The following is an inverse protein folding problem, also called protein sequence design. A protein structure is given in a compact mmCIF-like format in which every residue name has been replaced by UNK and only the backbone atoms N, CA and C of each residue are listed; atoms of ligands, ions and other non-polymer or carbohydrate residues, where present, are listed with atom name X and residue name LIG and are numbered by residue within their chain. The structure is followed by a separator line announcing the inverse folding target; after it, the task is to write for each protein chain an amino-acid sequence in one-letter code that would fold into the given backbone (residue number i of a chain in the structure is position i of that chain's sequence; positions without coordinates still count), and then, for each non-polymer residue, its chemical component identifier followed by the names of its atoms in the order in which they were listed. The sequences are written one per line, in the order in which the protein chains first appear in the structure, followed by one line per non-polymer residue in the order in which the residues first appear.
data_IF_692484961395
#
_entry.id   IF_692484961395
#
_cell.length_a   1.000
_cell.length_b   1.000
_cell.length_c   1.000
_cell.angle_alpha   90.00
_cell.angle_beta   90.00
_cell.angle_gamma   90.00
#
_symmetry.space_group_name_H-M   'P 1'
#
loop_
_entity.id
_entity.type
_entity.pdbx_description
1 polymer ?
#
# COMPACT_ATOMS: atom_id res chain seq x y z
N UNK A 1 6.70 -7.50 -6.25
CA UNK A 1 7.75 -7.21 -7.89
C UNK A 1 9.09 -8.06 -7.76
N UNK A 2 9.51 -8.27 -6.46
CA UNK A 2 11.00 -8.84 -5.97
C UNK A 2 10.49 -10.54 -6.27
N UNK A 3 9.82 -10.49 -5.72
CA UNK A 3 8.89 -12.23 -5.83
C UNK A 3 8.66 -12.69 -7.00
N UNK A 4 8.64 -11.55 -8.01
CA UNK A 4 7.80 -12.30 -9.62
C UNK A 4 8.92 -12.05 -10.65
N UNK A 5 9.88 -10.93 -10.65
CA UNK A 5 11.07 -10.83 -11.30
C UNK A 5 12.39 -10.32 -11.21
N UNK A 6 12.48 -10.89 -9.83
CA UNK A 6 13.57 -10.89 -9.14
C UNK A 6 14.43 -9.15 -8.61
N UNK A 7 15.75 -9.32 -8.96
CA UNK A 7 15.98 -7.59 -9.06
C UNK A 7 15.36 -6.40 -9.93
N UNK A 8 15.47 -7.32 -11.34
CA UNK A 8 14.94 -6.38 -12.41
C UNK A 8 13.69 -5.41 -11.84
N UNK A 9 12.53 -6.62 -11.18
CA UNK A 9 10.86 -6.13 -11.19
C UNK A 9 11.45 -5.18 -9.88
N UNK A 10 12.14 -5.51 -8.38
CA UNK A 10 12.83 -4.98 -7.67
C UNK A 10 13.33 -3.46 -8.03
N UNK A 11 13.90 -2.95 -8.75
CA UNK A 11 14.22 -1.58 -9.76
C UNK A 11 13.60 -0.86 -10.24
N UNK A 12 12.57 -2.06 -11.12
CA UNK A 12 11.95 -0.72 -12.13
C UNK A 12 10.56 -0.41 -10.94
N UNK A 13 10.00 -1.33 -9.85
CA UNK A 13 9.17 -1.10 -8.98
C UNK A 13 9.66 0.57 -8.15
N UNK A 14 10.89 0.21 -7.42
CA UNK A 14 11.80 1.80 -7.03
C UNK A 14 11.87 2.85 -8.04
N UNK A 15 12.54 2.43 -9.15
CA UNK A 15 12.55 3.92 -10.09
C UNK A 15 10.85 4.37 -10.06
N UNK A 16 9.84 3.75 -10.25
CA UNK A 16 8.31 4.20 -10.35
C UNK A 16 8.29 4.75 -9.44
N UNK A 17 8.30 4.57 -8.16
CA UNK A 17 7.79 5.15 -6.63
C UNK A 17 8.74 6.56 -6.94
N UNK A 18 10.21 6.22 -7.23
CA UNK A 18 11.16 7.63 -7.39
C UNK A 18 10.41 8.99 -8.16
N UNK A 19 10.00 8.04 -9.26
CA UNK A 19 9.26 8.93 -10.69
C UNK A 19 8.16 9.71 -10.01
N UNK A 20 7.66 8.78 -9.59
CA UNK A 20 6.26 9.56 -8.85
C UNK A 20 6.64 10.59 -7.63
N UNK A 21 7.23 10.40 -6.82
CA UNK A 21 7.92 11.67 -5.73
C UNK A 21 8.26 12.64 -6.52
N UNK A 22 9.32 12.57 -7.42
CA UNK A 22 10.53 13.66 -8.75
C UNK A 22 9.29 14.40 -9.27
N UNK A 23 8.49 13.48 -10.20
CA UNK A 23 7.10 14.24 -10.96
C UNK A 23 5.92 14.24 -10.95
N UNK A 24 5.88 13.92 -9.48
CA UNK A 24 3.97 14.23 -8.97
C UNK A 24 3.58 15.57 -8.91
N UNK A 25 4.84 16.06 -8.17
CA UNK A 25 4.55 17.98 -7.91
C UNK A 25 3.82 18.43 -8.92
N UNK A 26 2.91 19.37 -9.18
CA UNK A 26 2.38 20.57 -9.87
C UNK A 26 3.37 21.55 -10.21
N UNK A 27 4.40 21.12 -11.17
CA UNK A 27 5.50 22.55 -11.27
C UNK A 27 5.73 22.78 -12.58
N UNK A 28 6.32 23.83 -13.11
CA UNK A 28 6.62 24.02 -14.03
C UNK A 28 8.52 23.99 -14.17
N UNK A 29 9.30 22.82 -14.58
CA UNK A 29 10.25 22.37 -14.80
C UNK A 29 10.75 22.82 -15.60
N UNK A 30 11.71 23.53 -15.94
CA UNK A 30 12.52 24.03 -16.68
C UNK A 30 11.62 24.97 -17.95
N UNK A 31 10.74 25.85 -17.47
CA UNK A 31 9.91 26.91 -18.30
C UNK A 31 8.46 25.91 -18.63
N UNK A 32 8.74 24.80 -18.22
CA UNK A 32 7.61 23.93 -19.20
C UNK A 32 6.34 22.98 -18.03
N UNK A 33 5.24 23.18 -18.71
CA UNK A 33 4.07 22.45 -17.75
C UNK A 33 4.28 20.97 -17.75
N UNK A 34 4.94 20.35 -16.18
CA UNK A 34 5.58 19.29 -16.66
C UNK A 34 4.38 18.26 -16.10
N UNK A 35 3.48 18.80 -15.87
CA UNK A 35 1.83 17.55 -15.01
C UNK A 35 1.43 16.81 -16.25
N UNK A 36 1.75 16.85 -17.04
CA UNK A 36 1.39 15.32 -17.82
C UNK A 36 2.31 14.45 -17.67
N UNK A 37 3.76 14.30 -17.10
CA UNK A 37 4.97 13.61 -17.02
C UNK A 37 4.80 12.68 -15.72
N UNK A 38 4.18 14.12 -14.81
CA UNK A 38 3.51 13.48 -13.48
C UNK A 38 2.38 12.50 -13.15
N UNK A 39 1.69 12.54 -13.77
CA UNK A 39 0.21 12.22 -14.27
C UNK A 39 0.74 10.13 -14.47
N UNK A 40 1.31 10.44 -15.77
CA UNK A 40 2.18 9.12 -15.94
C UNK A 40 2.93 8.04 -14.84
N UNK A 41 3.74 9.21 -14.41
CA UNK A 41 4.69 8.66 -13.18
C UNK A 41 3.47 7.95 -12.15
N UNK A 42 2.52 8.71 -11.56
CA UNK A 42 1.49 8.65 -10.67
C UNK A 42 0.94 6.87 -10.83
N UNK A 43 0.18 7.09 -12.57
CA UNK A 43 -0.63 6.07 -12.72
C UNK A 43 0.54 4.65 -12.74
N UNK A 44 1.49 4.90 -12.90
CA UNK A 44 2.32 3.62 -12.98
C UNK A 44 3.12 3.01 -11.33
N UNK A 45 2.94 4.37 -10.74
CA UNK A 45 3.43 3.92 -9.23
C UNK A 45 1.65 3.11 -8.72
N UNK A 46 0.65 4.11 -8.98
CA UNK A 46 -0.53 3.41 -8.58
C UNK A 46 -0.91 1.48 -9.12
N UNK A 47 -0.62 1.42 -10.39
CA UNK A 47 -0.92 0.27 -11.03
C UNK A 47 0.16 -0.43 -9.96
N UNK A 48 1.11 -0.50 -9.95
CA UNK A 48 2.21 -1.06 -9.21
C UNK A 48 2.21 -1.29 -8.14
N UNK A 49 1.36 -0.44 -7.20
CA UNK A 49 1.02 -0.10 -5.75
C UNK A 49 -0.28 -1.43 -5.68
N UNK A 50 -1.21 -1.71 -6.78
CA UNK A 50 -2.77 -2.12 -6.47
C UNK A 50 -2.50 -3.29 -6.13
N UNK A 51 -2.19 -4.32 -6.18
CA UNK A 51 -2.15 -6.08 -5.48
C UNK A 51 -1.35 -5.69 -3.92
N UNK A 52 -0.01 -5.09 -3.83
CA UNK A 52 0.26 -5.04 -2.50
C UNK A 52 -0.51 -3.97 -1.72
N UNK A 53 -1.05 -2.98 -1.83
CA UNK A 53 -2.00 -2.35 -0.96
C UNK A 53 -3.36 -3.54 -0.47
N UNK A 54 -4.02 -4.05 -1.44
CA UNK A 54 -5.22 -4.99 -1.37
C UNK A 54 -4.40 -6.24 -0.58
N UNK A 55 -3.45 -6.79 -0.64
CA UNK A 55 -2.97 -8.23 0.01
C UNK A 55 -2.51 -6.76 1.23
N UNK A 56 -2.14 -5.89 2.05
CA UNK A 56 -1.46 -5.28 3.25
C UNK A 56 -2.61 -5.54 3.69
N UNK A 57 -3.80 -4.13 3.15
CA UNK A 57 -5.47 -4.26 3.83
C UNK A 57 -6.50 -5.42 4.71
N UNK A 58 -6.34 -6.63 3.63
CA UNK A 58 -6.79 -7.95 3.94
C UNK A 58 -6.20 -8.73 4.97
N UNK A 59 -4.52 -8.57 4.51
CA UNK A 59 -3.98 -9.49 6.18
C UNK A 59 -3.97 -8.80 6.95
N UNK A 60 -3.79 -7.15 7.32
CA UNK A 60 -4.18 -6.69 8.44
C UNK A 60 -5.80 -6.68 8.94
N UNK A 61 -6.85 -6.68 8.38
CA UNK A 61 -8.24 -6.97 8.65
C UNK A 61 -8.56 -8.30 9.26
N UNK A 62 -7.70 -9.65 8.18
CA UNK A 62 -7.68 -10.85 9.23
C UNK A 62 -6.94 -10.57 10.54
N UNK A 63 -6.49 -10.41 10.43
CA UNK A 63 -5.02 -9.78 11.85
C UNK A 63 -5.86 -8.80 13.03
N UNK A 64 -6.36 -8.18 12.60
CA UNK A 64 -7.43 -7.10 13.32
C UNK A 64 -8.73 -7.75 13.47
N UNK A 65 -9.06 -9.02 13.10
CA UNK A 65 -10.40 -9.56 13.11
C UNK A 65 -12.04 -8.43 12.87
N UNK A 66 -11.05 -7.22 11.48
CA UNK A 66 -12.04 -6.57 10.66
C UNK A 66 -12.67 -7.00 9.95
N UNK A 67 -14.08 -6.80 10.08
CA UNK A 67 -15.39 -7.08 8.46
C UNK A 67 -14.81 -6.58 7.31
N UNK A 68 -14.62 -7.32 6.19
CA UNK A 68 -13.61 -6.80 5.27
C UNK A 68 -14.67 -6.23 3.96
N UNK A 69 -15.80 -6.25 4.61
CA UNK A 69 -16.94 -5.22 3.60
C UNK A 69 -16.54 -3.88 3.95
N UNK A 70 -16.61 -3.59 5.65
CA UNK A 70 -16.27 -1.94 6.59
C UNK A 70 -15.01 -1.76 6.10
N UNK A 71 -13.90 -2.59 5.85
CA UNK A 71 -12.16 -2.01 4.96
C UNK A 71 -12.69 -1.22 3.76
N UNK A 72 -13.46 -2.40 2.89
CA UNK A 72 -13.52 -1.49 1.55
C UNK A 72 -14.40 -0.23 1.49
N UNK A 73 -15.47 -0.41 2.52
CA UNK A 73 -16.49 1.15 2.17
C UNK A 73 -15.54 2.15 2.68
N UNK A 74 -14.74 1.88 4.11
CA UNK A 74 -13.16 3.07 4.34
C UNK A 74 -12.30 3.69 3.31
N UNK A 75 -11.74 2.36 3.05
CA UNK A 75 -10.64 2.18 1.97
C UNK A 75 -11.03 3.45 0.59
N UNK A 76 -12.70 3.02 0.01
CA UNK A 76 -12.98 3.82 -0.89
C UNK A 76 -13.09 5.05 -0.78
N UNK A 77 -12.86 5.65 0.75
CA UNK A 77 -13.25 6.98 0.68
C UNK A 77 -11.91 7.91 0.48
N UNK A 78 -10.74 7.53 0.07
CA UNK A 78 -9.36 8.07 -0.01
C UNK A 78 -9.32 8.35 -1.34
N UNK A 79 -8.83 9.41 -1.99
CA UNK A 79 -8.48 9.71 -3.09
C UNK A 79 -7.67 9.02 -3.95
N UNK A 80 -6.75 8.30 -3.00
CA UNK A 80 -5.67 7.51 -3.79
C UNK A 80 -6.47 5.79 -3.54
N UNK A 81 -6.38 5.18 -4.90
CA UNK A 81 -7.37 3.72 -4.90
C UNK A 81 -6.14 2.64 -4.06
N UNK A 82 -4.97 3.44 -3.85
CA UNK A 82 -3.73 2.29 -2.70
C UNK A 82 -3.83 2.52 -1.24
N UNK A 83 -3.46 3.76 -0.85
CA UNK A 83 -3.44 3.83 0.29
C UNK A 83 -4.65 3.64 1.36
N UNK A 84 -5.74 3.88 1.10
CA UNK A 84 -7.07 3.70 1.66
C UNK A 84 -7.17 2.32 1.99
N UNK A 85 -6.63 1.35 1.61
CA UNK A 85 -6.55 -0.11 2.29
C UNK A 85 -5.74 -0.52 3.50
N UNK A 86 -4.46 -0.11 3.41
CA UNK A 86 -3.93 -0.19 4.69
C UNK A 86 -4.18 0.54 5.65
N UNK A 87 -4.91 1.91 5.57
CA UNK A 87 -4.82 2.80 6.35
C UNK A 87 -6.16 3.40 6.92
N UNK A 88 -7.16 2.61 6.15
CA UNK A 88 -8.34 2.00 6.90
C UNK A 88 -8.53 0.50 7.94
N UNK A 89 -7.53 -0.23 7.33
CA UNK A 89 -7.42 -1.52 8.11
C UNK A 89 -6.98 -1.09 9.74
N UNK A 90 -5.88 -0.58 9.50
CA UNK A 90 -5.32 0.11 10.75
C UNK A 90 -5.87 1.29 11.41
N UNK A 91 -6.99 1.55 10.58
CA UNK A 91 -7.83 3.25 11.77
C UNK A 91 -9.18 2.08 12.45
N UNK A 92 -9.72 0.96 11.95
CA UNK A 92 -10.61 -0.25 12.30
C UNK A 92 -9.78 -0.67 13.39
N UNK A 93 -8.74 -1.68 12.74
CA UNK A 93 -8.14 -2.10 14.22
C UNK A 93 -7.43 -1.91 15.01
N UNK A 94 -7.41 -0.86 15.28
CA UNK A 94 -6.86 0.12 16.63
C UNK A 94 -8.10 1.09 17.28
N UNK A 95 -9.18 0.94 16.70
CA UNK A 95 -10.41 1.42 16.99
C UNK A 95 -9.88 3.44 17.11
N UNK A 96 -9.57 3.91 15.77
CA UNK A 96 -9.21 5.05 16.08
C UNK A 96 -9.55 5.98 14.58
N UNK A 97 -9.77 6.64 14.83
CA UNK A 97 -9.92 7.57 13.74
C UNK A 97 -8.75 8.38 12.99
N UNK A 98 -8.45 8.23 11.58
CA UNK A 98 -7.75 8.98 10.54
C UNK A 98 -8.06 9.92 9.97
N UNK A 99 -7.83 10.77 8.77
CA UNK A 99 -8.06 11.49 8.10
C UNK A 99 -7.27 12.86 7.77
N UNK A 100 -7.54 13.34 6.80
CA UNK A 100 -6.66 14.52 6.14
C UNK A 100 -7.66 15.51 6.32
N UNK A 101 -7.62 16.53 7.09
CA UNK A 101 -8.52 17.79 6.93
C UNK A 101 -9.28 17.96 5.21
N UNK A 102 -10.67 17.84 5.52
CA UNK A 102 -10.94 18.47 4.44
C UNK A 102 -10.66 17.72 3.13
N UNK A 103 -10.36 16.65 3.21
CA UNK A 103 -10.30 15.56 2.23
C UNK A 103 -11.27 14.35 2.38
N UNK A 104 -10.42 13.80 3.94
CA UNK A 104 -11.00 12.37 4.20
C UNK A 104 -11.15 11.93 5.43
N UNK A 105 -12.01 11.29 6.14
CA UNK A 105 -11.85 10.83 7.40
C UNK A 105 -12.48 8.93 7.61
N UNK A 106 -11.57 8.52 8.01
CA UNK A 106 -11.72 7.33 7.99
C UNK A 106 -12.04 6.61 9.40
N UNK A 107 -12.44 5.94 9.79
CA UNK A 107 -13.81 5.23 10.79
C UNK A 107 -13.83 6.63 12.04
N UNK A 108 -14.95 7.31 11.40
CA UNK A 108 -15.41 7.91 12.51
C UNK A 108 -15.63 7.95 13.76
N UNK A 109 -16.28 7.39 13.76
CA UNK A 109 -16.58 6.79 15.38
C UNK A 109 -15.38 6.22 16.08
N UNK A 110 -14.38 6.05 15.77
CA UNK A 110 -13.08 5.80 16.27
C UNK A 110 -12.75 6.97 17.29
N UNK A 111 -11.60 6.67 18.40
CA UNK A 111 -10.93 7.75 19.34
C UNK A 111 -10.02 7.96 18.39
N UNK A 112 -9.69 9.38 18.90
CA UNK A 112 -8.49 10.12 18.71
C UNK A 112 -7.11 9.20 19.04
N UNK A 113 -6.26 9.37 17.40
CA UNK A 113 -4.98 9.08 17.63
C UNK A 113 -4.41 9.40 19.03
N UNK A 114 -3.58 8.47 19.59
CA UNK A 114 -2.98 8.93 20.38
C UNK A 114 -1.24 7.83 20.39
N UNK A 115 -0.46 8.62 21.36
CA UNK A 115 1.24 7.86 21.46
C UNK A 115 0.89 5.96 21.79
N UNK A 116 0.34 5.42 22.33
CA UNK A 116 0.01 4.36 22.60
C UNK A 116 -0.68 3.70 21.18
N UNK A 117 -1.46 4.19 20.31
CA UNK A 117 -1.68 3.16 19.09
C UNK A 117 -0.33 3.32 17.75
N UNK A 118 0.27 4.31 18.05
CA UNK A 118 1.67 4.16 17.17
C UNK A 118 2.21 2.98 17.90
N UNK A 119 2.48 2.70 19.17
CA UNK A 119 3.07 0.80 19.20
C UNK A 119 2.45 -0.22 18.76
N UNK A 120 0.96 -0.02 18.66
CA UNK A 120 0.00 -0.95 18.45
C UNK A 120 0.34 -1.13 16.98
N UNK A 121 -0.17 0.03 16.50
CA UNK A 121 0.06 0.39 14.74
C UNK A 121 1.91 -0.76 14.35
N UNK A 122 2.71 -0.49 15.11
CA UNK A 122 4.10 -1.59 14.75
C UNK A 122 3.69 -2.69 15.07
N UNK A 123 2.92 -3.10 15.83
CA UNK A 123 3.07 -4.67 16.41
C UNK A 123 2.08 -5.41 14.94
N UNK A 124 0.95 -4.52 14.99
CA UNK A 124 0.40 -4.97 13.74
C UNK A 124 0.88 -5.15 12.31
N UNK A 125 1.56 -4.22 12.05
CA UNK A 125 2.47 -4.04 11.12
C UNK A 125 3.61 -5.12 11.02
N UNK A 126 4.06 -5.40 11.85
CA UNK A 126 4.94 -6.97 12.14
C UNK A 126 4.39 -7.91 11.92
N UNK A 127 3.06 -8.22 12.47
CA UNK A 127 2.39 -9.42 11.98
C UNK A 127 1.61 -9.27 10.71
N UNK A 128 1.61 -8.45 9.97
CA UNK A 128 1.53 -8.70 8.31
C UNK A 128 2.94 -8.93 8.05
N UNK A 129 3.93 -8.38 8.41
CA UNK A 129 5.68 -8.47 7.92
C UNK A 129 5.59 -10.26 7.74
N UNK A 130 5.23 -10.57 9.21
CA UNK A 130 5.90 -11.77 9.33
C UNK A 130 4.90 -13.44 9.17
N UNK A 131 3.46 -12.80 8.49
CA UNK A 131 2.65 -13.62 7.80
C UNK A 131 2.82 -13.34 6.28
N UNK A 132 3.34 -12.03 5.56
CA UNK A 132 3.67 -12.74 4.10
C UNK A 132 5.15 -13.04 3.58
N UNK A 133 5.87 -12.56 4.66
CA UNK A 133 7.40 -13.33 4.41
C UNK A 133 7.50 -14.99 3.90
N UNK A 134 7.03 -15.85 4.61
CA UNK A 134 6.60 -17.59 3.53
C UNK A 134 5.68 -17.42 3.12
N UNK A 135 4.86 -16.32 2.61
CA UNK A 135 4.02 -16.43 1.85
C UNK A 135 5.10 -16.51 0.27
N UNK A 136 5.55 -15.19 0.60
CA UNK A 136 6.80 -14.63 -0.24
C UNK A 136 7.75 -15.89 -0.70
N UNK A 137 8.65 -16.11 0.71
CA UNK A 137 9.57 -17.10 0.30
C UNK A 137 8.81 -18.51 -0.69
N UNK A 138 7.46 -19.51 -0.25
CA UNK A 138 6.52 -20.16 -0.74
C UNK A 138 6.40 -19.86 -2.41
N UNK A 139 6.05 -18.43 -3.04
CA UNK A 139 6.18 -18.40 -4.12
C UNK A 139 7.37 -18.39 -5.06
N UNK A 140 8.62 -17.52 -4.54
CA UNK A 140 10.08 -17.57 -5.06
C UNK A 140 10.36 -19.33 -4.79
N UNK A 141 10.07 -19.96 -4.05
CA UNK A 141 10.77 -21.68 -4.53
C UNK A 141 9.73 -22.56 -5.43
N UNK A 142 8.54 -21.42 -5.53
CA UNK A 142 7.46 -22.67 -6.40
C UNK A 142 7.83 -21.98 -7.98
N UNK A 143 7.87 -20.35 -8.25
CA UNK A 143 8.74 -19.70 -9.11
C UNK A 143 9.92 -20.29 -9.77
N UNK A 144 10.93 -20.90 -9.09
CA UNK A 144 12.36 -21.35 -8.98
C UNK A 144 11.88 -22.87 -9.64
N UNK A 145 11.56 -24.14 -9.12
CA UNK A 145 11.09 -25.16 -9.11
C UNK A 145 10.61 -25.23 -10.51
N UNK A 146 9.45 -24.58 -10.62
CA UNK A 146 8.94 -24.68 -12.31
C UNK A 146 8.97 -23.70 -13.16
N UNK A 147 10.08 -22.56 -13.27
CA UNK A 147 10.56 -21.59 -14.04
C UNK A 147 11.86 -22.56 -14.50
N UNK A 148 13.11 -22.88 -13.38
CA UNK A 148 13.73 -23.92 -14.30
C UNK A 148 13.30 -25.37 -15.03
N UNK A 149 12.08 -25.60 -14.75
CA UNK A 149 11.71 -26.56 -15.68
C UNK A 149 11.65 -26.42 -17.23
N UNK A 150 11.61 -25.29 -17.65
CA UNK A 150 10.85 -24.92 -18.59
C UNK A 150 12.18 -23.83 -19.79
N UNK A 151 13.56 -24.19 -19.17
CA UNK A 151 14.70 -23.59 -19.56
C UNK A 151 16.14 -25.18 -20.19
#
# INVERSE_FOLDING_TARGET
WFVLLGLPGAALYRFANTADAMWGYKGVYKGQNWAWAGKWAARADDVLNWLPARLTGVTLALLGGINLRALHREAAKTPSPNSGWPMAAMALALNIRLGKPGVYTLNPGGGAAGRQDTRRAIAYASKVLLALIPCALAAIIVIAIFGAGQA
#
